data_IF_342463841319
#
_entry.id   IF_342463841319
#
_cell.length_a   1.000
_cell.length_b   1.000
_cell.length_c   1.000
_cell.angle_alpha   90.00
_cell.angle_beta   90.00
_cell.angle_gamma   90.00
#
_symmetry.space_group_name_H-M   'P 1'
#
loop_
_entity.id
_entity.type
_entity.pdbx_description
1 polymer ?
#
# COMPACT_ATOMS: atom_id res chain seq x y z
N UNK A 1 13.87 22.70 3.98
CA UNK A 1 13.84 22.62 4.74
C UNK A 1 14.16 22.37 4.17
N UNK A 2 13.98 21.87 4.53
CA UNK A 2 13.51 21.25 4.18
C UNK A 2 13.87 20.74 3.90
N UNK A 3 13.70 20.24 3.40
CA UNK A 3 13.11 20.03 3.57
C UNK A 3 13.49 19.47 2.69
N UNK A 4 13.62 19.91 2.66
CA UNK A 4 13.59 19.41 2.28
C UNK A 4 13.22 19.67 1.41
N UNK A 5 13.17 19.03 1.80
CA UNK A 5 12.62 19.44 1.75
C UNK A 5 12.37 19.55 0.44
N UNK A 6 11.91 19.96 0.70
CA UNK A 6 11.34 20.64 0.43
C UNK A 6 11.55 20.96 0.63
N UNK A 7 11.65 21.33 -0.14
CA UNK A 7 10.66 22.20 0.23
C UNK A 7 10.38 22.89 -0.24
N UNK A 8 10.54 22.87 -0.30
CA UNK A 8 9.87 23.75 0.16
C UNK A 8 8.68 23.71 -0.11
N UNK A 9 9.17 24.52 -0.12
CA UNK A 9 8.77 24.76 -0.55
C UNK A 9 6.90 24.45 0.27
N UNK A 10 6.65 25.41 0.49
CA UNK A 10 4.95 25.09 1.47
C UNK A 10 4.76 23.94 2.21
N UNK A 11 5.85 23.42 1.93
CA UNK A 11 5.46 21.78 2.35
C UNK A 11 5.66 21.63 3.86
N UNK A 12 4.78 20.93 4.55
CA UNK A 12 4.77 21.32 6.01
C UNK A 12 5.24 19.64 6.06
N UNK A 13 6.22 19.52 6.78
CA UNK A 13 7.01 18.21 7.30
C UNK A 13 6.40 17.42 7.60
N UNK A 14 5.24 18.07 8.89
CA UNK A 14 4.37 17.21 9.68
C UNK A 14 3.16 16.57 8.78
N UNK A 15 3.17 17.02 7.54
CA UNK A 15 2.44 16.32 6.09
C UNK A 15 3.23 15.47 5.58
N UNK A 16 4.84 15.54 5.75
CA UNK A 16 5.82 14.88 4.93
C UNK A 16 5.06 13.71 5.11
N UNK A 17 5.17 12.44 3.60
CA UNK A 17 4.62 11.10 3.66
C UNK A 17 5.52 10.05 4.87
N UNK A 18 4.62 10.56 6.16
CA UNK A 18 4.81 9.74 7.46
C UNK A 18 4.06 8.49 6.97
N UNK A 19 4.64 7.55 6.93
CA UNK A 19 3.88 6.02 7.21
C UNK A 19 3.13 5.70 7.74
N UNK A 20 2.03 5.44 7.95
CA UNK A 20 1.18 4.65 9.41
C UNK A 20 1.42 3.41 9.43
N UNK A 21 1.63 3.00 10.56
CA UNK A 21 1.36 1.57 10.72
C UNK A 21 -0.08 1.34 10.72
N UNK A 22 -0.54 0.10 10.20
CA UNK A 22 -1.82 -0.18 9.73
C UNK A 22 -1.77 -1.78 10.28
N UNK A 23 -3.24 -2.41 10.43
CA UNK A 23 -3.50 -3.65 10.95
C UNK A 23 -3.53 -4.43 9.53
N UNK A 24 -3.03 -5.81 9.59
CA UNK A 24 -4.00 -6.58 8.57
C UNK A 24 -6.05 -6.16 8.70
N UNK A 25 -5.88 -6.03 10.13
CA UNK A 25 -7.51 -6.37 10.28
C UNK A 25 -8.21 -4.52 9.16
N UNK A 26 -7.47 -3.95 9.33
CA UNK A 26 -8.22 -2.58 8.64
C UNK A 26 -7.98 -2.89 6.89
N UNK A 27 -6.82 -3.79 6.23
CA UNK A 27 -7.12 -3.95 4.87
C UNK A 27 -7.80 -5.24 4.62
N UNK A 28 -8.02 -5.55 5.74
CA UNK A 28 -9.15 -6.86 5.17
C UNK A 28 -10.40 -6.73 5.54
N UNK A 29 -10.89 -5.85 5.84
CA UNK A 29 -12.68 -5.79 6.30
C UNK A 29 -13.37 -5.88 5.02
N UNK A 30 -13.87 -6.85 5.52
CA UNK A 30 -15.33 -7.15 4.43
C UNK A 30 -15.68 -5.93 3.85
N UNK A 31 -15.90 -5.00 4.14
CA UNK A 31 -16.62 -3.96 3.89
C UNK A 31 -16.14 -2.53 2.95
N UNK A 32 -14.48 -3.09 3.01
CA UNK A 32 -13.73 -2.45 2.23
C UNK A 32 -12.38 -1.66 3.00
N UNK A 33 -11.40 -1.18 2.25
CA UNK A 33 -10.76 -0.49 3.13
C UNK A 33 -11.00 0.95 2.79
N UNK A 34 -11.30 2.34 3.83
CA UNK A 34 -11.45 3.26 3.51
C UNK A 34 -9.94 4.25 3.18
N UNK A 35 -10.27 4.68 2.18
CA UNK A 35 -8.62 5.48 2.15
C UNK A 35 -8.51 6.84 2.44
N UNK A 36 -10.01 7.26 2.72
CA UNK A 36 -10.20 8.41 3.36
C UNK A 36 -9.09 8.50 4.98
N UNK A 37 -8.10 9.66 4.80
CA UNK A 37 -7.10 9.88 5.39
C UNK A 37 -6.03 8.74 5.66
N UNK A 38 -5.97 7.71 4.93
CA UNK A 38 -4.95 6.55 4.63
C UNK A 38 -4.59 7.03 3.62
N UNK A 39 -3.20 7.30 3.51
CA UNK A 39 -2.48 7.46 1.73
C UNK A 39 -1.22 6.45 2.06
N UNK A 40 -0.16 6.68 2.92
CA UNK A 40 0.97 6.04 3.16
C UNK A 40 0.62 5.02 3.94
N UNK A 41 0.51 3.97 3.82
CA UNK A 41 0.51 2.88 4.67
C UNK A 41 1.33 1.73 4.87
N UNK A 42 1.99 1.24 6.05
CA UNK A 42 3.02 0.20 6.05
C UNK A 42 2.55 -1.04 7.28
N UNK A 43 2.56 -2.16 6.81
CA UNK A 43 1.89 -3.34 7.04
C UNK A 43 2.46 -4.32 7.47
N UNK A 44 3.17 -5.06 8.10
CA UNK A 44 3.70 -6.34 8.74
C UNK A 44 2.74 -7.65 8.31
N UNK A 45 3.22 -8.49 7.89
CA UNK A 45 2.53 -9.71 7.55
C UNK A 45 3.25 -10.82 8.24
N UNK A 46 4.00 -10.30 9.35
CA UNK A 46 5.24 -11.55 10.19
C UNK A 46 4.33 -12.59 10.87
N UNK A 47 3.29 -12.40 10.73
CA UNK A 47 2.34 -13.28 11.93
C UNK A 47 1.13 -13.79 11.18
N UNK A 48 0.92 -13.75 9.45
CA UNK A 48 -0.34 -13.96 8.54
C UNK A 48 0.06 -15.49 8.45
N UNK A 49 -0.64 -16.41 8.30
CA UNK A 49 -0.20 -17.71 7.11
C UNK A 49 -1.08 -17.71 6.61
N UNK A 50 -1.58 -16.81 5.41
CA UNK A 50 -1.68 -16.53 3.85
C UNK A 50 -2.01 -14.85 3.64
N UNK A 51 -2.07 -15.01 1.94
CA UNK A 51 -2.02 -13.60 1.57
C UNK A 51 -3.48 -12.98 2.02
N UNK A 52 -3.20 -11.64 2.32
CA UNK A 52 -4.16 -10.55 2.71
C UNK A 52 -4.92 -9.94 1.64
N UNK A 53 -6.37 -10.37 1.23
CA UNK A 53 -7.10 -9.46 0.36
C UNK A 53 -8.11 -8.44 1.03
N UNK A 54 -7.79 -7.60 -0.10
CA UNK A 54 -8.09 -5.93 0.07
C UNK A 54 -9.79 -6.01 -0.68
N UNK A 55 -10.60 -6.30 0.03
CA UNK A 55 -12.24 -6.49 -1.45
C UNK A 55 -12.67 -5.72 -1.85
N UNK A 56 -12.59 -4.54 -1.74
CA UNK A 56 -13.09 -3.08 -2.15
C UNK A 56 -11.92 -1.52 -1.60
N UNK A 57 -11.82 -0.50 -2.27
CA UNK A 57 -11.21 0.44 -1.69
C UNK A 57 -12.70 1.48 -1.45
N UNK A 58 -12.66 2.25 -0.39
CA UNK A 58 -13.86 3.07 -0.35
C UNK A 58 -13.10 4.65 -0.25
N UNK A 59 -13.79 5.38 -0.51
CA UNK A 59 -13.16 6.90 -0.67
C UNK A 59 -12.07 7.58 -1.59
N UNK A 60 -12.02 6.72 -2.42
CA UNK A 60 -10.90 6.49 -3.56
C UNK A 60 -10.61 7.49 -4.13
N UNK A 61 -9.76 8.73 -4.20
CA UNK A 61 -10.02 10.01 -4.78
C UNK A 61 -8.84 9.65 -6.46
N UNK A 62 -9.43 10.23 -7.17
CA UNK A 62 -8.74 10.30 -8.58
C UNK A 62 -7.77 11.20 -8.67
N UNK A 63 -6.09 10.49 -8.92
CA UNK A 63 -5.55 11.41 -9.24
C UNK A 63 -4.52 11.51 -8.16
N UNK A 64 -4.99 10.49 -6.55
CA UNK A 64 -4.35 11.03 -5.51
C UNK A 64 -3.36 9.40 -5.66
N UNK A 65 -2.24 9.52 -5.09
CA UNK A 65 -1.28 8.32 -5.39
C UNK A 65 -1.10 7.80 -4.01
N UNK A 66 -1.40 6.38 -3.74
CA UNK A 66 -1.63 5.70 -2.51
C UNK A 66 -0.20 4.93 -2.40
N UNK A 67 -0.28 4.69 -1.25
CA UNK A 67 1.38 3.80 -1.02
C UNK A 67 0.72 2.42 0.18
N UNK A 68 0.99 0.87 -0.53
CA UNK A 68 1.17 0.39 1.01
C UNK A 68 2.47 -0.51 1.14
N UNK A 69 2.72 -0.38 2.08
CA UNK A 69 4.25 -0.97 1.98
C UNK A 69 4.10 -2.01 3.10
N UNK A 70 4.62 -3.60 2.67
CA UNK A 70 4.52 -4.90 2.52
C UNK A 70 5.34 -5.63 3.25
N UNK A 71 5.62 -5.95 4.62
CA UNK A 71 6.98 -6.20 4.98
C UNK A 71 6.34 -7.73 5.89
N UNK A 72 7.38 -8.83 5.13
CA UNK A 72 6.81 -10.13 5.63
C UNK A 72 8.12 -10.61 6.43
N UNK A 73 8.21 -11.19 7.33
CA UNK A 73 8.84 -11.81 8.25
C UNK A 73 9.57 -13.09 7.75
N UNK A 74 10.63 -13.19 8.68
CA UNK A 74 11.78 -14.61 8.80
C UNK A 74 10.82 -15.72 8.08
N UNK A 75 9.97 -16.05 8.73
CA UNK A 75 8.71 -17.53 8.28
C UNK A 75 8.00 -17.07 7.26
N UNK A 76 7.46 -15.76 7.14
CA UNK A 76 6.29 -15.63 6.32
C UNK A 76 6.40 -14.90 5.02
N UNK A 77 5.68 -15.65 3.45
CA UNK A 77 5.96 -14.88 2.25
C UNK A 77 4.27 -14.59 1.88
N UNK A 78 3.98 -13.81 2.29
CA UNK A 78 2.45 -13.26 1.96
C UNK A 78 2.69 -11.94 0.92
N UNK A 79 1.77 -11.63 0.22
CA UNK A 79 1.26 -10.44 -0.36
C UNK A 79 0.14 -10.12 -0.05
N UNK A 80 -0.07 -8.90 -0.84
CA UNK A 80 -2.05 -8.19 -0.87
C UNK A 80 -2.30 -8.92 -1.96
N UNK A 81 -3.50 -9.22 -2.22
CA UNK A 81 -4.29 -9.42 -3.24
C UNK A 81 -5.65 -8.04 -3.60
N UNK A 82 -5.53 -7.17 -4.38
CA UNK A 82 -6.08 -5.81 -4.61
C UNK A 82 -7.30 -6.36 -4.89
N UNK A 83 -8.69 -5.52 -5.25
CA UNK A 83 -9.71 -6.04 -5.73
C UNK A 83 -9.65 -6.66 -7.04
N UNK A 84 -10.67 -7.49 -7.40
CA UNK A 84 -10.88 -7.29 -8.52
C UNK A 84 -10.51 -6.18 -9.99
N UNK A 85 -10.42 -6.93 -10.96
CA UNK A 85 -10.29 -5.85 -12.00
C UNK A 85 -9.01 -4.75 -12.00
N UNK A 86 -7.90 -4.94 -11.05
CA UNK A 86 -6.82 -4.13 -10.71
C UNK A 86 -5.98 -4.32 -11.63
N UNK A 87 -5.07 -2.84 -12.40
CA UNK A 87 -4.95 -3.54 -13.14
C UNK A 87 -3.43 -3.50 -12.74
N UNK A 88 -1.95 -4.09 -13.04
CA UNK A 88 -0.75 -4.12 -12.75
C UNK A 88 0.07 -4.08 -13.35
N UNK A 89 1.22 -2.98 -12.94
CA UNK A 89 2.58 -3.31 -14.09
C UNK A 89 3.34 -3.66 -13.36
N UNK A 90 4.62 -4.20 -14.56
CA UNK A 90 5.49 -5.21 -13.80
C UNK A 90 4.99 -6.35 -13.54
N UNK A 91 5.79 -7.64 -13.55
CA UNK A 91 5.95 -8.55 -13.70
C UNK A 91 5.28 -9.05 -12.18
N UNK A 92 4.64 -10.85 -12.12
CA UNK A 92 4.38 -10.99 -11.27
C UNK A 92 4.76 -11.35 -10.09
N UNK A 93 3.99 -11.06 -8.84
CA UNK A 93 5.32 -11.16 -7.46
C UNK A 93 5.05 -12.61 -7.14
N UNK A 94 6.00 -13.27 -6.59
CA UNK A 94 6.16 -14.23 -5.83
C UNK A 94 6.76 -13.98 -4.54
N UNK A 95 5.70 -14.28 -3.41
CA UNK A 95 6.47 -13.88 -1.84
C UNK A 95 7.52 -14.87 -1.52
N UNK A 96 8.45 -13.98 -1.33
CA UNK A 96 9.47 -14.70 -0.45
C UNK A 96 9.58 -14.41 0.93
N UNK A 97 10.02 -15.00 1.85
CA UNK A 97 10.54 -14.72 3.20
C UNK A 97 11.49 -13.72 3.12
N UNK A 98 10.93 -12.95 4.40
CA UNK A 98 11.85 -11.32 4.61
C UNK A 98 11.73 -10.54 3.12
N UNK A 99 10.68 -10.79 2.61
CA UNK A 99 10.76 -9.54 1.26
C UNK A 99 9.66 -8.66 2.19
N UNK A 100 10.16 -7.48 1.10
CA UNK A 100 9.45 -6.00 1.51
C UNK A 100 8.52 -5.75 -0.15
N UNK A 101 7.60 -6.14 -0.27
CA UNK A 101 6.89 -5.49 -1.50
C UNK A 101 6.12 -3.99 -1.25
N UNK A 102 6.43 -2.94 -2.08
CA UNK A 102 5.55 -1.88 -1.82
C UNK A 102 4.94 -1.62 -3.04
N UNK A 103 3.56 -1.44 -2.71
CA UNK A 103 2.60 -1.17 -3.79
C UNK A 103 2.20 0.45 -4.05
N UNK A 104 2.21 0.82 -5.44
CA UNK A 104 1.85 2.03 -5.16
C UNK A 104 0.83 2.16 -6.11
N UNK A 105 -0.30 2.74 -5.88
CA UNK A 105 -1.80 2.85 -6.41
C UNK A 105 -2.24 3.79 -6.89
N UNK A 106 -3.26 3.99 -7.97
CA UNK A 106 -4.13 5.51 -7.81
C UNK A 106 -5.51 4.69 -8.61
N UNK A 107 -6.23 5.76 -9.04
CA UNK A 107 -7.15 5.70 -10.06
C UNK A 107 -7.92 6.83 -10.82
N UNK A 108 -8.32 6.46 -11.86
CA UNK A 108 -8.80 7.23 -12.74
C UNK A 108 -10.20 8.03 -13.17
N UNK A 109 -10.95 7.42 -12.03
CA UNK A 109 -12.31 7.03 -12.03
C UNK A 109 -12.69 5.82 -12.55
N UNK A 110 -12.04 5.04 -13.56
CA UNK A 110 -12.81 3.93 -13.86
C UNK A 110 -11.95 2.51 -13.84
N UNK A 111 -10.65 2.74 -13.56
CA UNK A 111 -9.85 1.55 -13.19
C UNK A 111 -8.84 2.04 -11.87
N UNK A 112 -8.27 0.66 -11.46
CA UNK A 112 -7.28 0.88 -10.25
C UNK A 112 -5.91 0.72 -11.03
N UNK A 113 -4.71 1.61 -10.73
CA UNK A 113 -3.84 0.74 -11.34
C UNK A 113 -2.31 0.87 -10.10
N UNK A 114 -1.64 -0.25 -10.04
CA UNK A 114 -1.22 -0.79 -9.46
C UNK A 114 0.32 -1.23 -10.25
N UNK A 115 1.05 -0.33 -9.15
CA UNK A 115 2.79 -0.46 -9.81
C UNK A 115 3.26 -1.43 -8.23
N UNK A 116 3.94 -2.43 -8.77
CA UNK A 116 4.54 -3.23 -7.76
C UNK A 116 5.96 -3.30 -7.74
N UNK A 117 6.60 -3.31 -6.23
CA UNK A 117 8.05 -2.90 -6.64
C UNK A 117 8.50 -4.39 -5.23
N UNK A 118 9.56 -4.95 -5.85
CA UNK A 118 10.42 -6.19 -4.43
C UNK A 118 11.24 -5.42 -4.29
N UNK A 119 11.72 -5.44 -2.26
CA UNK A 119 13.13 -4.96 -1.52
C UNK A 119 13.34 -6.70 -1.14
N UNK A 120 14.21 -7.02 -0.82
CA UNK A 120 14.89 -8.19 -0.32
C UNK A 120 16.13 -7.69 0.81
#
# INVERSE_FOLDING_TARGET
MPNIVRADCGFDPADAETFEEVTVELLNDPSGLDLNGHRNMHVSLAAETSDVTIAEFENMRQGVDYTIVVANGATTKNQLIFPDKTLYSGDKIVPENSMTIVYEFFTDGYSIYCDRRIYK
#
